data_IF_506101842461
#
_entry.id   IF_506101842461
#
_cell.length_a   1.000
_cell.length_b   1.000
_cell.length_c   1.000
_cell.angle_alpha   90.00
_cell.angle_beta   90.00
_cell.angle_gamma   90.00
#
_symmetry.space_group_name_H-M   'P 1'
#
loop_
_entity.id
_entity.type
_entity.pdbx_description
1 polymer ?
#
# COMPACT_ATOMS: atom_id res chain seq x y z
N UNK A 1 -3.93 0.64 12.97
CA UNK A 1 -3.34 -0.02 12.44
C UNK A 1 -4.46 -0.38 10.77
N UNK A 2 -4.31 0.31 9.71
CA UNK A 2 -4.52 0.37 8.25
C UNK A 2 -3.96 -0.98 7.87
N UNK A 3 -4.44 -1.14 6.66
CA UNK A 3 -3.55 -1.99 5.89
C UNK A 3 -3.39 -1.85 4.64
N UNK A 4 -2.38 -1.50 3.68
CA UNK A 4 -1.95 -1.09 2.36
C UNK A 4 -2.84 -2.26 1.57
N UNK A 5 -3.46 -1.47 0.58
CA UNK A 5 -4.16 -1.85 -0.30
C UNK A 5 -3.53 -2.38 -2.00
N UNK A 6 -3.36 -3.23 -2.45
CA UNK A 6 -2.75 -2.89 -3.94
C UNK A 6 -3.94 -2.09 -5.05
N UNK A 7 -3.03 -0.82 -5.72
CA UNK A 7 -4.23 -0.51 -6.00
C UNK A 7 -4.76 -0.83 -7.58
N UNK A 8 -4.34 -2.27 -8.31
CA UNK A 8 -4.28 -3.19 -9.32
C UNK A 8 -5.67 -4.08 -9.00
N UNK A 9 -5.06 -4.83 -7.91
CA UNK A 9 -5.93 -5.93 -7.02
C UNK A 9 -6.59 -6.00 -6.19
N UNK A 10 -6.75 -4.58 -5.81
CA UNK A 10 -7.62 -4.73 -4.01
C UNK A 10 -7.45 -5.51 -3.01
N UNK A 11 -6.33 -6.38 -3.41
CA UNK A 11 -5.47 -7.13 -1.83
C UNK A 11 -5.31 -6.55 -0.56
N UNK A 12 -5.53 -6.55 0.09
CA UNK A 12 -4.94 -5.90 1.03
C UNK A 12 -3.86 -6.91 1.61
N UNK A 13 -2.89 -6.12 1.66
CA UNK A 13 -1.39 -6.53 2.04
C UNK A 13 -1.22 -7.04 3.58
N UNK A 14 -0.60 -7.66 3.61
CA UNK A 14 0.61 -7.78 4.84
C UNK A 14 1.28 -6.87 5.38
N UNK A 15 1.17 -5.63 5.00
CA UNK A 15 1.43 -4.34 4.94
C UNK A 15 0.66 -3.31 5.87
N UNK A 16 0.97 -2.40 7.27
CA UNK A 16 0.50 -1.75 7.82
C UNK A 16 0.78 -0.78 7.73
N UNK A 17 0.39 0.60 8.63
CA UNK A 17 0.37 1.77 8.34
C UNK A 17 -0.42 2.53 9.66
N UNK A 18 -0.20 3.91 10.74
CA UNK A 18 -0.50 4.04 11.28
C UNK A 18 -1.63 5.47 10.61
N UNK A 19 -2.77 5.84 11.53
CA UNK A 19 -3.60 6.98 10.99
C UNK A 19 -2.56 8.26 11.16
N UNK A 20 -1.27 8.10 11.28
CA UNK A 20 -0.98 9.57 11.43
C UNK A 20 0.64 9.09 10.21
N UNK A 21 0.70 8.11 9.33
CA UNK A 21 1.63 8.03 8.82
C UNK A 21 1.99 8.72 7.26
N UNK A 22 3.08 8.91 6.69
CA UNK A 22 3.83 9.74 6.27
C UNK A 22 4.57 8.91 5.01
N UNK A 23 4.16 8.71 4.10
CA UNK A 23 5.25 7.33 3.17
C UNK A 23 4.97 8.19 1.34
N UNK A 24 6.40 8.26 0.98
CA UNK A 24 6.24 8.23 -0.55
C UNK A 24 8.25 8.31 -1.15
N UNK A 25 8.12 7.75 -1.96
CA UNK A 25 9.03 7.47 -2.68
C UNK A 25 9.85 5.83 -2.37
N UNK A 26 8.86 5.19 -1.85
CA UNK A 26 8.73 3.60 -1.49
C UNK A 26 7.88 2.61 -2.53
N UNK A 27 8.87 1.83 -3.03
CA UNK A 27 8.57 1.12 -3.93
C UNK A 27 7.66 -0.60 -3.28
N UNK A 28 6.46 -0.80 -4.04
CA UNK A 28 6.09 -2.14 -3.33
C UNK A 28 5.67 -3.19 -4.41
N UNK A 29 6.44 -4.25 -4.22
CA UNK A 29 5.29 -5.14 -4.85
C UNK A 29 4.22 -5.65 -4.65
N UNK A 30 3.24 -6.02 -5.21
CA UNK A 30 1.53 -6.47 -4.87
C UNK A 30 2.12 -8.46 -4.12
N UNK A 31 1.84 -8.92 -2.78
CA UNK A 31 1.87 -9.78 -2.05
C UNK A 31 0.30 -10.85 -2.45
N UNK A 32 -0.33 -10.56 -3.63
CA UNK A 32 -1.26 -11.39 -3.96
C UNK A 32 -0.88 -12.43 -5.27
N UNK A 33 -1.38 -13.66 -4.92
CA UNK A 33 -0.63 -14.55 -5.87
C UNK A 33 -0.85 -14.63 -7.08
N UNK A 34 -1.82 -14.30 -7.50
CA UNK A 34 -2.21 -13.61 -8.85
C UNK A 34 -1.52 -12.19 -9.50
N UNK A 35 -0.66 -11.11 -8.83
CA UNK A 35 -0.78 -10.19 -9.00
C UNK A 35 0.68 -9.67 -8.90
N UNK A 36 1.45 -9.46 -10.05
CA UNK A 36 2.81 -8.82 -10.14
C UNK A 36 3.15 -7.06 -9.98
N UNK A 37 1.62 -6.31 -9.50
CA UNK A 37 2.05 -5.46 -9.84
C UNK A 37 3.12 -4.96 -8.96
N UNK A 38 3.77 -3.56 -9.31
CA UNK A 38 4.52 -3.00 -8.52
C UNK A 38 4.19 -1.62 -8.88
N UNK A 39 4.38 -1.09 -7.57
CA UNK A 39 3.74 0.60 -7.36
C UNK A 39 4.21 1.61 -6.11
N UNK A 40 4.06 2.86 -6.61
CA UNK A 40 4.88 3.86 -5.40
C UNK A 40 3.87 3.45 -4.06
N UNK A 41 4.24 2.76 -3.07
CA UNK A 41 3.36 3.05 -1.45
C UNK A 41 3.22 4.81 -1.08
N UNK A 42 2.56 5.41 -1.36
CA UNK A 42 1.88 6.47 -0.81
C UNK A 42 1.35 6.93 0.12
N UNK A 43 1.70 7.29 1.10
CA UNK A 43 0.50 7.74 2.37
C UNK A 43 0.52 8.84 3.01
N UNK A 44 -0.36 9.69 2.70
CA UNK A 44 -0.54 11.33 3.40
C UNK A 44 -2.02 11.11 4.52
N UNK A 45 -1.34 11.91 5.52
CA UNK A 45 -2.52 11.93 6.52
C UNK A 45 -3.18 10.59 7.04
N UNK A 46 -1.97 9.47 7.05
CA UNK A 46 -2.60 8.55 7.42
C UNK A 46 -3.97 7.92 6.44
N UNK A 47 -3.74 7.95 5.43
CA UNK A 47 -4.16 7.46 4.22
C UNK A 47 -3.58 7.18 3.23
N UNK A 48 -4.03 5.97 2.67
CA UNK A 48 -3.10 5.43 1.34
C UNK A 48 -3.70 6.11 0.27
N UNK A 49 -2.80 6.79 -0.85
CA UNK A 49 -3.11 7.38 -1.72
C UNK A 49 -2.89 6.66 -3.03
N UNK A 50 -3.50 6.69 -4.03
CA UNK A 50 -3.64 5.85 -5.56
C UNK A 50 -2.20 6.54 -6.25
#
# INVERSE_FOLDING_TARGET
MIRVECPECRYKMPLFFEETAECSGVMVSCKGRNCHARFELRIKNGKQIK
#
